data_IF_072904190129
#
_entry.id   IF_072904190129
#
_cell.length_a   1.000
_cell.length_b   1.000
_cell.length_c   1.000
_cell.angle_alpha   90.00
_cell.angle_beta   90.00
_cell.angle_gamma   90.00
#
_symmetry.space_group_name_H-M   'P 1'
#
loop_
_entity.id
_entity.type
_entity.pdbx_description
1 polymer ?
#
# COMPACT_ATOMS: atom_id res chain seq x y z
N UNK A 1 -19.62 66.39 28.12
CA UNK A 1 -21.12 66.54 29.24
C UNK A 1 -21.95 65.58 28.68
N UNK A 2 -21.87 64.76 30.05
CA UNK A 2 -22.76 63.43 30.69
C UNK A 2 -24.42 64.41 30.72
N UNK A 3 -25.58 63.35 30.75
CA UNK A 3 -25.03 62.69 31.53
C UNK A 3 -26.04 60.65 30.72
N UNK A 4 -26.07 60.06 31.53
CA UNK A 4 -26.43 58.97 32.75
C UNK A 4 -27.96 59.35 32.83
N UNK A 5 -28.96 58.30 32.44
CA UNK A 5 -29.81 58.07 33.25
C UNK A 5 -30.07 56.49 33.79
N UNK A 6 -30.58 55.89 34.66
CA UNK A 6 -30.94 54.82 34.86
C UNK A 6 -32.31 54.79 35.80
N UNK A 7 -33.21 53.31 35.77
CA UNK A 7 -34.08 53.53 36.47
C UNK A 7 -33.84 51.87 36.52
N UNK A 8 -33.98 51.09 37.44
CA UNK A 8 -35.08 50.34 38.58
C UNK A 8 -35.86 49.49 38.32
N UNK A 9 -35.45 48.41 39.33
CA UNK A 9 -36.52 47.85 39.46
C UNK A 9 -38.07 47.86 39.97
N UNK A 10 -38.80 46.88 39.76
CA UNK A 10 -39.25 46.67 41.23
C UNK A 10 -39.17 44.73 41.68
N UNK A 11 -39.49 44.26 42.64
CA UNK A 11 -39.38 42.96 42.86
C UNK A 11 -41.05 42.45 43.14
N UNK A 12 -41.03 41.51 42.84
CA UNK A 12 -42.46 40.61 43.12
C UNK A 12 -41.98 39.25 43.56
N UNK A 13 -42.19 38.60 45.31
CA UNK A 13 -41.59 37.40 45.28
C UNK A 13 -42.99 36.35 46.19
N UNK A 14 -42.80 35.29 46.73
CA UNK A 14 -43.63 34.48 46.52
C UNK A 14 -44.41 33.39 45.86
N UNK A 15 -44.33 32.14 46.09
CA UNK A 15 -44.45 31.32 46.59
C UNK A 15 -44.12 30.45 46.58
N UNK A 16 -43.91 29.42 47.24
CA UNK A 16 -43.47 27.38 47.31
C UNK A 16 -44.14 26.56 46.98
N UNK A 17 -43.99 25.62 46.51
CA UNK A 17 -44.85 24.60 46.90
C UNK A 17 -43.58 23.21 46.32
N UNK A 18 -43.25 22.55 47.41
CA UNK A 18 -41.98 21.24 47.37
C UNK A 18 -43.19 20.39 47.23
N UNK A 19 -42.71 18.72 46.72
CA UNK A 19 -43.23 17.64 46.75
C UNK A 19 -42.31 17.01 46.42
N UNK A 20 -41.46 16.10 47.61
CA UNK A 20 -40.21 15.31 46.96
C UNK A 20 -41.53 13.87 46.42
N UNK A 21 -40.55 12.98 45.71
CA UNK A 21 -40.01 11.62 45.51
C UNK A 21 -39.53 10.69 44.62
N UNK A 22 -38.77 10.26 44.76
CA UNK A 22 -38.35 8.98 43.99
C UNK A 22 -37.31 8.95 42.42
N UNK A 23 -36.30 8.79 43.54
CA UNK A 23 -35.50 8.00 42.92
C UNK A 23 -35.84 6.95 42.29
N UNK A 24 -35.53 7.23 40.39
CA UNK A 24 -35.18 5.91 39.37
C UNK A 24 -33.59 6.28 38.62
N UNK A 25 -32.83 5.37 38.79
CA UNK A 25 -31.78 5.27 37.72
C UNK A 25 -32.92 4.77 36.17
N UNK A 26 -32.62 5.56 34.94
CA UNK A 26 -32.78 4.99 34.05
C UNK A 26 -31.59 4.91 33.28
N UNK A 27 -31.80 3.89 33.09
CA UNK A 27 -30.04 3.49 32.09
C UNK A 27 -30.30 4.57 30.77
N UNK A 28 -28.49 5.33 30.85
CA UNK A 28 -28.26 5.49 29.12
C UNK A 28 -28.13 4.94 28.45
N UNK A 29 -29.10 5.29 27.12
CA UNK A 29 -29.10 4.35 25.92
C UNK A 29 -27.89 4.32 25.36
N UNK A 30 -27.25 2.95 25.61
CA UNK A 30 -26.17 2.27 24.72
C UNK A 30 -26.14 3.07 23.15
N UNK A 31 -25.43 4.07 23.18
CA UNK A 31 -25.17 4.25 21.26
C UNK A 31 -24.13 3.34 21.03
N UNK A 32 -24.82 2.19 20.65
CA UNK A 32 -23.48 1.02 19.74
C UNK A 32 -23.23 1.72 18.65
N UNK A 33 -22.30 2.56 18.38
CA UNK A 33 -21.47 3.72 17.58
C UNK A 33 -21.07 2.50 16.44
N UNK A 34 -22.35 2.30 15.41
CA UNK A 34 -21.40 1.19 14.37
C UNK A 34 -19.60 1.57 14.16
N UNK A 35 -18.92 0.66 14.09
CA UNK A 35 -18.09 0.58 13.64
C UNK A 35 -17.74 1.49 12.28
N UNK A 36 -16.78 2.08 12.20
CA UNK A 36 -16.71 2.47 10.44
C UNK A 36 -16.07 1.36 9.94
N UNK A 37 -16.88 1.41 8.39
CA UNK A 37 -16.78 0.34 7.68
C UNK A 37 -15.30 0.30 7.13
N UNK A 38 -14.31 -0.15 7.39
CA UNK A 38 -13.23 -0.83 6.57
C UNK A 38 -13.74 -1.07 5.18
N UNK A 39 -13.22 -0.23 4.01
CA UNK A 39 -14.23 -0.57 3.03
C UNK A 39 -13.09 -1.95 2.50
N UNK A 40 -13.34 -2.84 2.75
CA UNK A 40 -12.97 -4.22 2.68
C UNK A 40 -13.39 -4.32 1.07
N UNK A 41 -13.19 -3.94 0.08
CA UNK A 41 -13.74 -4.46 -1.04
C UNK A 41 -14.10 -5.73 -1.29
N UNK A 42 -15.21 -6.07 -1.07
CA UNK A 42 -15.68 -7.72 -1.42
C UNK A 42 -14.98 -8.22 -2.16
N UNK A 43 -14.22 -9.12 -1.87
CA UNK A 43 -13.21 -9.84 -2.43
C UNK A 43 -14.44 -10.88 -3.19
N UNK A 44 -14.42 -10.80 -4.50
CA UNK A 44 -14.97 -11.84 -5.62
C UNK A 44 -15.97 -12.77 -5.23
N UNK A 45 -16.72 -12.76 -5.08
CA UNK A 45 -16.92 -14.53 -5.37
C UNK A 45 -17.11 -15.31 -6.02
N UNK A 46 -15.65 -15.95 -6.61
CA UNK A 46 -15.12 -17.22 -7.08
C UNK A 46 -13.74 -17.09 -7.20
N UNK A 47 -12.99 -18.04 -5.77
CA UNK A 47 -11.99 -18.74 -6.45
C UNK A 47 -11.90 -19.47 -7.48
N UNK A 48 -12.16 -19.34 -9.15
CA UNK A 48 -11.80 -19.79 -9.55
C UNK A 48 -10.72 -20.67 -9.88
N UNK A 49 -10.72 -21.83 -9.74
CA UNK A 49 -9.48 -22.78 -9.32
C UNK A 49 -8.52 -22.28 -10.54
N UNK A 50 -7.58 -22.07 -10.05
CA UNK A 50 -6.21 -21.73 -10.92
C UNK A 50 -5.34 -22.73 -11.74
N UNK A 51 -5.82 -22.97 -13.25
CA UNK A 51 -5.45 -23.53 -13.87
C UNK A 51 -4.54 -22.74 -14.99
N UNK A 52 -3.41 -23.26 -14.80
CA UNK A 52 -2.05 -22.77 -15.50
C UNK A 52 -2.77 -22.75 -16.87
N UNK A 53 -2.81 -21.75 -18.07
CA UNK A 53 -2.65 -22.22 -19.43
C UNK A 53 -1.52 -23.58 -19.42
N UNK A 54 -2.08 -24.08 -20.72
CA UNK A 54 -0.69 -25.16 -21.23
C UNK A 54 -0.08 -24.28 -21.81
N UNK A 55 1.17 -24.66 -21.72
CA UNK A 55 2.59 -23.41 -22.80
C UNK A 55 3.45 -24.66 -23.65
N UNK A 56 3.29 -24.25 -24.87
CA UNK A 56 4.61 -24.61 -25.93
C UNK A 56 5.67 -24.85 -25.33
N UNK A 57 6.49 -25.64 -25.45
CA UNK A 57 7.92 -26.03 -24.53
C UNK A 57 9.17 -25.77 -25.74
N UNK A 58 8.85 -24.94 -26.65
CA UNK A 58 9.58 -24.66 -27.48
C UNK A 58 10.48 -23.54 -27.35
N UNK A 59 11.64 -23.43 -26.24
CA UNK A 59 12.32 -22.04 -26.86
C UNK A 59 12.19 -20.56 -25.59
N UNK A 60 13.03 -19.85 -25.99
CA UNK A 60 12.71 -18.86 -24.88
C UNK A 60 11.59 -17.65 -25.48
N UNK A 61 10.90 -17.33 -24.38
CA UNK A 61 9.56 -16.65 -24.53
C UNK A 61 9.79 -15.34 -24.87
N UNK A 62 9.05 -14.61 -25.91
CA UNK A 62 9.28 -13.20 -25.90
C UNK A 62 8.29 -12.35 -24.86
N UNK A 63 7.99 -11.37 -24.15
CA UNK A 63 6.51 -10.14 -23.89
C UNK A 63 5.41 -10.44 -24.69
N UNK A 64 5.33 -11.21 -25.91
CA UNK A 64 4.49 -10.92 -26.66
C UNK A 64 3.77 -12.71 -26.95
N UNK A 65 4.68 -13.90 -26.77
CA UNK A 65 4.37 -14.93 -26.10
C UNK A 65 3.24 -15.33 -24.93
N UNK A 66 4.00 -14.04 -24.12
CA UNK A 66 3.58 -14.12 -22.54
C UNK A 66 1.57 -13.48 -22.51
N UNK A 67 2.02 -12.44 -23.45
CA UNK A 67 0.16 -11.92 -23.88
C UNK A 67 -0.40 -12.93 -24.25
N UNK A 68 0.31 -13.67 -25.42
CA UNK A 68 -0.80 -14.68 -26.31
C UNK A 68 -1.12 -15.84 -24.94
N UNK A 69 -0.47 -15.92 -24.01
CA UNK A 69 -0.91 -16.97 -23.25
C UNK A 69 -1.54 -16.69 -21.76
N UNK A 70 -0.99 -15.70 -21.39
CA UNK A 70 -1.72 -14.88 -20.55
C UNK A 70 -2.95 -13.93 -20.53
N UNK A 71 -2.75 -13.59 -21.37
CA UNK A 71 -3.32 -12.06 -21.75
C UNK A 71 -5.07 -12.59 -21.62
N UNK A 72 -5.67 -13.57 -22.13
CA UNK A 72 -7.16 -13.55 -22.14
C UNK A 72 -7.02 -14.22 -20.39
N UNK A 73 -6.43 -14.34 -19.74
CA UNK A 73 -7.08 -15.08 -18.58
C UNK A 73 -6.78 -13.82 -17.64
N UNK A 74 -5.60 -12.71 -17.36
CA UNK A 74 -5.07 -11.78 -16.84
C UNK A 74 -6.10 -11.23 -16.95
N UNK A 75 -6.71 -10.34 -18.22
CA UNK A 75 -7.41 -9.63 -18.55
C UNK A 75 -9.10 -9.92 -17.80
N UNK A 76 -9.48 -10.85 -18.26
CA UNK A 76 -10.40 -11.63 -17.16
C UNK A 76 -10.66 -11.24 -16.28
N UNK A 77 -9.62 -11.43 -15.43
CA UNK A 77 -9.49 -11.48 -14.22
C UNK A 77 -9.29 -10.11 -13.08
N UNK A 78 -8.68 -9.20 -14.44
CA UNK A 78 -8.51 -8.14 -13.85
C UNK A 78 -9.35 -6.94 -13.81
N UNK A 79 -10.21 -7.07 -14.80
CA UNK A 79 -10.81 -5.67 -15.36
C UNK A 79 -12.10 -6.21 -14.81
N UNK A 80 -13.08 -6.99 -13.97
CA UNK A 80 -14.15 -6.37 -12.76
C UNK A 80 -13.38 -5.49 -11.86
N UNK A 81 -11.87 -5.42 -11.41
CA UNK A 81 -11.78 -4.67 -10.41
C UNK A 81 -11.38 -3.04 -11.15
N UNK A 82 -11.42 -3.25 -12.26
CA UNK A 82 -10.84 -1.93 -13.04
C UNK A 82 -12.17 -1.20 -13.05
N UNK A 83 -12.99 -1.86 -13.43
CA UNK A 83 -14.73 -1.64 -13.62
C UNK A 83 -15.63 -0.74 -12.44
N UNK A 84 -15.47 -2.08 -11.49
CA UNK A 84 -15.54 -1.42 -10.23
C UNK A 84 -15.13 -0.44 -9.42
N UNK A 85 -13.63 -0.18 -9.94
CA UNK A 85 -13.17 1.12 -9.58
C UNK A 85 -13.41 2.44 -10.26
N UNK A 86 -13.80 2.40 -11.40
CA UNK A 86 -14.65 3.27 -12.62
C UNK A 86 -13.35 3.80 -13.38
N UNK A 87 -11.95 3.06 -13.40
CA UNK A 87 -10.79 3.05 -14.17
C UNK A 87 -11.00 2.28 -15.47
N UNK A 88 -10.70 2.66 -16.39
CA UNK A 88 -10.17 2.07 -17.87
C UNK A 88 -9.37 0.99 -17.50
N UNK A 89 -9.49 0.24 -18.31
CA UNK A 89 -8.74 -0.79 -18.78
C UNK A 89 -8.06 -1.28 -20.36
N UNK A 90 -6.50 -1.12 -20.45
CA UNK A 90 -5.52 -0.33 -19.58
C UNK A 90 -5.53 0.77 -18.91
N UNK A 91 -4.80 1.01 -18.22
CA UNK A 91 -5.51 2.36 -17.36
C UNK A 91 -3.94 3.05 -17.98
N UNK A 92 -4.02 4.58 -17.79
CA UNK A 92 -3.08 5.30 -18.11
C UNK A 92 -1.67 5.05 -17.58
N UNK A 93 -2.09 5.20 -15.82
CA UNK A 93 -0.93 5.16 -15.08
C UNK A 93 -1.30 3.84 -14.45
N UNK A 94 -0.04 3.28 -13.64
CA UNK A 94 -0.24 2.29 -12.56
C UNK A 94 0.78 2.68 -11.48
N UNK A 95 0.32 2.39 -10.36
CA UNK A 95 1.33 2.59 -8.97
C UNK A 95 1.03 1.06 -8.09
N UNK A 96 2.38 0.69 -7.57
CA UNK A 96 2.37 -0.85 -7.36
C UNK A 96 2.81 -0.03 -5.68
N UNK A 97 1.82 -0.09 -4.37
CA UNK A 97 2.61 -0.21 -2.81
C UNK A 97 2.88 -1.52 -2.55
N UNK A 98 3.96 -1.97 -1.56
CA UNK A 98 4.63 -3.05 -1.48
C UNK A 98 4.54 -2.44 -0.04
N UNK A 99 3.75 -3.10 1.32
CA UNK A 99 3.95 -2.82 2.01
C UNK A 99 4.54 -3.75 2.98
N UNK A 100 5.94 -4.08 3.61
CA UNK A 100 6.28 -5.29 4.17
C UNK A 100 5.94 -5.46 4.99
N UNK A 101 5.67 -5.18 6.30
CA UNK A 101 5.21 -5.68 7.19
C UNK A 101 3.78 -6.27 7.06
N UNK A 102 2.85 -5.53 6.22
CA UNK A 102 1.80 -6.41 5.87
C UNK A 102 1.22 -7.38 4.92
N UNK A 103 2.72 -7.76 4.64
CA UNK A 103 2.60 -8.40 3.17
C UNK A 103 2.09 -8.37 2.19
N UNK A 104 1.78 -7.09 1.50
CA UNK A 104 0.52 -6.59 0.65
C UNK A 104 1.65 -5.82 -0.36
N UNK A 105 0.96 -5.65 -1.47
CA UNK A 105 1.25 -5.25 -3.05
C UNK A 105 -0.01 -4.61 -3.22
N UNK A 106 -0.49 -3.67 -2.99
CA UNK A 106 -1.35 -2.87 -3.70
C UNK A 106 -1.41 -2.16 -5.01
N UNK A 107 -2.36 -3.06 -5.76
CA UNK A 107 -2.55 -2.27 -7.21
C UNK A 107 -3.64 -1.22 -7.05
N UNK A 108 -3.02 0.35 -7.60
CA UNK A 108 -3.78 1.91 -7.54
C UNK A 108 -2.98 2.21 -9.00
N UNK A 109 -4.29 2.66 -9.68
CA UNK A 109 -4.47 2.90 -11.18
C UNK A 109 -5.20 4.50 -11.62
N UNK A 110 -4.72 4.89 -12.49
CA UNK A 110 -5.45 5.84 -13.36
C UNK A 110 -5.68 6.08 -14.62
N UNK A 111 -6.51 7.30 -14.96
CA UNK A 111 -6.49 7.48 -16.51
C UNK A 111 -6.63 9.06 -16.38
N UNK A 112 -6.97 9.81 -15.30
CA UNK A 112 -6.96 11.20 -15.37
C UNK A 112 -7.26 12.10 -14.11
N UNK A 113 -7.75 11.43 -13.51
CA UNK A 113 -8.20 11.99 -11.95
C UNK A 113 -7.48 11.30 -10.85
N UNK A 114 -8.03 11.16 -9.94
CA UNK A 114 -6.96 10.34 -8.59
C UNK A 114 -6.94 8.96 -8.98
N UNK A 115 -6.16 8.30 -8.00
CA UNK A 115 -5.71 7.13 -8.45
C UNK A 115 -6.90 6.27 -7.49
N UNK A 116 -7.04 5.19 -7.75
CA UNK A 116 -7.96 4.49 -7.06
C UNK A 116 -7.69 3.31 -6.95
N UNK A 117 -7.95 2.36 -6.03
CA UNK A 117 -7.51 1.28 -5.49
C UNK A 117 -7.99 0.40 -6.38
N UNK A 118 -7.49 -0.74 -7.22
CA UNK A 118 -7.74 -1.74 -8.06
C UNK A 118 -8.15 -2.80 -7.35
N UNK A 119 -6.85 -3.56 -6.74
CA UNK A 119 -6.53 -4.27 -5.59
C UNK A 119 -5.43 -4.71 -5.08
N UNK A 120 -5.41 -5.42 -3.92
CA UNK A 120 -4.65 -5.69 -3.12
C UNK A 120 -3.64 -7.55 -3.00
N UNK A 121 -2.85 -7.75 -3.24
CA UNK A 121 -2.20 -9.07 -3.06
C UNK A 121 -1.46 -9.53 -2.19
N UNK A 122 -1.26 -10.68 -1.73
CA UNK A 122 -0.63 -11.04 -0.69
C UNK A 122 1.05 -11.79 -1.16
N UNK A 123 1.71 -10.74 -0.69
CA UNK A 123 3.27 -11.28 -1.09
C UNK A 123 3.31 -12.56 -0.28
N UNK A 124 3.47 -13.88 -1.34
CA UNK A 124 3.87 -14.53 -0.40
C UNK A 124 5.98 -15.31 0.16
N UNK A 125 6.02 -14.34 -0.41
CA UNK A 125 8.23 -14.19 0.18
C UNK A 125 8.76 -12.70 0.15
N UNK A 126 8.94 -12.17 0.92
CA UNK A 126 9.81 -11.30 1.09
C UNK A 126 10.96 -11.23 2.16
N UNK A 127 12.18 -10.79 1.90
CA UNK A 127 12.86 -10.97 3.29
C UNK A 127 13.53 -9.97 3.61
N UNK A 128 13.71 -9.97 4.79
CA UNK A 128 14.46 -8.91 5.51
C UNK A 128 13.18 -8.11 6.43
N UNK A 129 13.69 -7.30 7.36
CA UNK A 129 12.96 -6.72 8.23
C UNK A 129 12.48 -4.91 7.63
N UNK A 130 11.95 -3.99 8.35
CA UNK A 130 12.20 -2.97 8.54
C UNK A 130 13.45 -2.54 7.97
N UNK A 131 13.53 -1.56 7.45
CA UNK A 131 14.81 -0.88 6.31
C UNK A 131 15.21 -1.15 5.28
N UNK A 132 15.88 -0.27 4.93
CA UNK A 132 16.00 -0.20 3.73
C UNK A 132 16.88 -1.36 3.23
N UNK A 133 17.37 -1.85 1.56
CA UNK A 133 18.55 -3.13 1.66
C UNK A 133 19.96 -1.80 0.97
N UNK A 134 20.77 -1.72 1.82
CA UNK A 134 22.20 -1.42 1.63
C UNK A 134 23.52 -2.07 1.34
N UNK A 135 23.31 -3.53 0.85
CA UNK A 135 24.58 -4.21 0.06
C UNK A 135 23.83 -5.91 -0.59
N UNK A 136 24.85 -5.85 -1.35
CA UNK A 136 24.52 -7.84 -1.93
C UNK A 136 24.28 -8.26 -1.08
N UNK A 137 23.63 -9.13 -0.89
CA UNK A 137 23.46 -10.51 -0.10
C UNK A 137 22.68 -10.20 1.52
N UNK A 138 22.23 -8.68 1.70
CA UNK A 138 21.62 -8.58 2.89
C UNK A 138 20.59 -9.28 3.49
N UNK A 139 19.56 -10.13 2.35
CA UNK A 139 18.38 -10.61 2.55
C UNK A 139 17.46 -9.46 2.70
N UNK A 140 17.66 -8.52 2.21
CA UNK A 140 16.60 -7.31 2.64
C UNK A 140 15.99 -6.67 0.81
N UNK A 141 15.07 -6.71 1.74
CA UNK A 141 13.95 -5.97 0.02
C UNK A 141 14.12 -4.59 0.41
N UNK A 142 14.43 -3.90 -0.64
CA UNK A 142 15.02 -2.26 -0.24
C UNK A 142 13.13 -1.91 -0.36
N UNK A 143 13.40 -0.38 -0.09
CA UNK A 143 12.49 0.54 0.91
C UNK A 143 12.68 1.67 -0.43
N UNK A 144 11.97 2.29 -0.91
CA UNK A 144 11.97 3.68 -1.83
C UNK A 144 10.97 3.54 -2.66
N UNK A 145 11.04 4.61 -3.68
CA UNK A 145 10.45 4.40 -5.04
C UNK A 145 11.14 3.86 -6.25
N UNK A 146 11.02 3.43 -6.69
CA UNK A 146 11.37 2.67 -7.78
C UNK A 146 10.46 2.58 -9.46
N UNK A 147 11.16 2.33 -10.44
CA UNK A 147 10.54 2.17 -11.85
C UNK A 147 10.78 0.62 -12.25
N UNK A 148 9.70 -0.20 -13.13
CA UNK A 148 10.06 -1.10 -13.73
C UNK A 148 11.00 -1.33 -15.25
N UNK A 149 11.73 -1.74 -15.39
CA UNK A 149 12.75 -1.17 -15.93
C UNK A 149 12.85 -2.56 -17.17
N UNK A 150 12.36 -3.56 -16.67
CA UNK A 150 12.55 -4.75 -18.18
C UNK A 150 11.13 -6.11 -17.44
N UNK A 151 10.33 -6.46 -18.43
CA UNK A 151 9.68 -7.49 -18.13
C UNK A 151 10.42 -8.72 -18.43
N UNK A 152 10.78 -9.85 -17.78
CA UNK A 152 11.19 -10.99 -18.34
C UNK A 152 10.68 -12.08 -18.43
N UNK A 153 10.20 -12.74 -19.43
CA UNK A 153 9.36 -13.77 -20.11
C UNK A 153 10.19 -15.21 -19.65
N UNK A 154 11.25 -14.89 -19.50
CA UNK A 154 12.49 -16.26 -18.65
C UNK A 154 12.25 -16.54 -17.52
N UNK A 155 12.41 -15.78 -16.65
CA UNK A 155 12.35 -15.48 -15.21
C UNK A 155 12.65 -17.21 -14.68
N UNK A 156 13.53 -17.39 -13.93
CA UNK A 156 14.03 -18.49 -13.38
C UNK A 156 12.70 -18.85 -12.24
N UNK A 157 11.97 -17.66 -11.76
CA UNK A 157 10.99 -18.13 -10.98
C UNK A 157 9.18 -17.46 -11.27
N UNK A 158 9.52 -17.83 -12.62
CA UNK A 158 7.66 -17.88 -13.35
C UNK A 158 7.54 -16.22 -13.55
N UNK A 159 7.63 -15.94 -14.80
CA UNK A 159 7.90 -14.25 -14.80
C UNK A 159 8.42 -13.48 -13.43
N UNK A 160 9.09 -12.26 -14.50
CA UNK A 160 8.95 -11.32 -13.51
C UNK A 160 9.63 -9.65 -14.13
N UNK A 161 9.54 -8.45 -13.26
CA UNK A 161 9.52 -7.26 -13.16
C UNK A 161 10.07 -6.92 -12.83
N UNK A 162 11.64 -6.41 -13.29
CA UNK A 162 12.94 -5.50 -12.83
C UNK A 162 12.98 -4.02 -12.48
N UNK A 163 12.82 -4.34 -10.92
CA UNK A 163 12.89 -2.62 -10.72
C UNK A 163 14.44 -1.93 -11.06
N UNK A 164 14.56 -0.66 -11.23
CA UNK A 164 15.64 -0.20 -11.09
C UNK A 164 16.45 0.12 -9.62
N UNK A 165 16.48 -1.00 -8.47
CA UNK A 165 17.27 -1.07 -8.14
C UNK A 165 18.27 -1.45 -8.36
N UNK A 166 20.06 -0.61 -7.75
CA UNK A 166 19.65 0.48 -7.06
C UNK A 166 19.22 1.47 -7.95
N UNK A 167 18.76 2.46 -7.51
CA UNK A 167 18.13 3.68 -8.03
C UNK A 167 19.19 5.03 -7.69
N UNK A 168 18.97 6.25 -8.41
CA UNK A 168 20.13 7.10 -7.91
C UNK A 168 19.99 7.73 -6.54
N UNK A 169 19.06 7.40 -5.74
CA UNK A 169 18.59 7.86 -4.10
C UNK A 169 19.66 6.61 -3.27
N UNK A 170 19.75 5.59 -3.66
CA UNK A 170 20.57 4.46 -3.18
C UNK A 170 21.66 4.35 -3.78
N UNK A 171 22.04 4.82 -4.94
CA UNK A 171 23.82 5.10 -4.94
C UNK A 171 24.49 6.26 -4.50
N UNK A 172 23.19 7.26 -4.32
CA UNK A 172 24.00 8.38 -3.94
C UNK A 172 24.06 7.99 -2.28
N UNK A 173 23.06 7.71 -1.54
CA UNK A 173 23.79 7.04 -0.30
C UNK A 173 25.04 5.98 -0.07
N UNK A 174 24.60 5.25 -0.85
CA UNK A 174 25.52 4.26 -1.25
C UNK A 174 27.41 4.45 -1.53
N UNK A 175 27.19 5.82 -2.18
CA UNK A 175 28.65 6.54 -2.63
C UNK A 175 28.92 7.38 -0.93
N UNK A 176 28.04 7.83 -0.41
CA UNK A 176 28.75 8.91 0.54
C UNK A 176 28.70 7.98 1.97
N UNK A 177 28.16 6.80 2.28
CA UNK A 177 28.88 6.08 3.07
C UNK A 177 29.90 5.10 2.83
N UNK A 178 30.46 5.08 1.27
CA UNK A 178 31.92 4.21 0.88
C UNK A 178 31.39 2.79 0.57
N UNK A 179 29.96 2.56 0.38
CA UNK A 179 29.49 0.83 -0.22
C UNK A 179 29.40 0.94 -1.76
N UNK A 180 30.85 0.27 -1.82
CA UNK A 180 31.12 -0.30 -3.49
C UNK A 180 30.10 -1.20 -3.96
N UNK A 181 29.55 -2.22 -2.99
CA UNK A 181 28.56 -2.82 -3.80
C UNK A 181 26.81 -2.88 -2.80
N UNK A 182 26.05 -1.80 -3.31
CA UNK A 182 25.01 -2.13 -3.00
C UNK A 182 23.53 -2.74 -3.07
N UNK A 183 24.38 -3.57 -3.98
CA UNK A 183 23.86 -5.13 -4.76
C UNK A 183 22.89 -4.82 -5.99
N UNK A 184 21.84 -5.43 -6.47
CA UNK A 184 21.33 -5.02 -8.11
C UNK A 184 20.34 -6.03 -7.68
N UNK A 185 19.19 -6.51 -8.78
CA UNK A 185 18.47 -7.67 -9.23
C UNK A 185 17.65 -7.80 -7.95
N UNK A 186 17.01 -6.84 -7.79
CA UNK A 186 15.52 -6.80 -7.27
C UNK A 186 13.88 -6.53 -8.05
N UNK A 187 13.48 -7.67 -8.08
CA UNK A 187 12.20 -8.13 -8.84
C UNK A 187 10.98 -8.08 -8.18
N UNK A 188 9.82 -7.94 -8.84
CA UNK A 188 8.41 -8.82 -8.61
C UNK A 188 8.35 -9.69 -9.66
N UNK A 189 8.37 -10.98 -8.87
CA UNK A 189 8.79 -11.93 -9.97
C UNK A 189 7.30 -13.48 -9.31
N UNK A 190 6.92 -14.74 -9.79
CA UNK A 190 6.46 -15.62 -9.48
C UNK A 190 6.80 -16.28 -8.54
N UNK A 191 6.26 -17.63 -7.90
CA UNK A 191 7.00 -18.32 -6.86
C UNK A 191 6.92 -18.29 -5.72
N UNK A 192 7.28 -18.70 -4.43
CA UNK A 192 6.94 -18.34 -3.05
C UNK A 192 8.29 -18.42 -2.50
N UNK A 193 9.67 -18.09 -3.15
CA UNK A 193 10.81 -18.14 -2.72
C UNK A 193 11.17 -16.70 -3.25
N UNK A 194 12.52 -16.04 -1.86
CA UNK A 194 12.73 -14.44 -2.19
C UNK A 194 14.03 -14.77 -1.51
N UNK A 195 14.95 -13.89 -1.69
CA UNK A 195 16.07 -13.86 -1.17
C UNK A 195 16.63 -11.75 -1.10
N UNK A 196 15.84 -11.70 -1.15
CA UNK A 196 15.23 -9.79 -1.53
C UNK A 196 14.43 -9.22 -2.69
N UNK A 197 13.84 -10.16 -2.82
CA UNK A 197 12.57 -9.52 -4.02
C UNK A 197 10.88 -9.69 -3.70
N UNK A 198 10.20 -9.56 -4.39
CA UNK A 198 8.83 -9.48 -3.83
C UNK A 198 8.02 -10.45 -4.71
N UNK A 199 7.79 -11.69 -3.81
CA UNK A 199 7.96 -13.21 -4.44
C UNK A 199 6.43 -13.27 -4.42
N UNK A 200 5.61 -12.96 -5.14
CA UNK A 200 4.26 -12.73 -5.50
C UNK A 200 2.97 -14.06 -5.86
N UNK A 201 3.85 -15.40 -6.09
CA UNK A 201 2.92 -16.43 -6.84
C UNK A 201 2.84 -15.97 -8.09
N UNK A 202 2.53 -17.38 -8.70
CA UNK A 202 2.72 -17.36 -10.48
C UNK A 202 1.23 -17.03 -11.30
N UNK A 203 0.08 -17.14 -10.44
CA UNK A 203 -0.62 -16.23 -11.03
C UNK A 203 -0.72 -14.77 -10.33
N UNK A 204 -0.77 -14.16 -9.64
CA UNK A 204 -0.01 -12.76 -9.31
C UNK A 204 0.77 -11.80 -10.22
N UNK A 205 2.15 -12.83 -10.41
CA UNK A 205 2.75 -12.22 -11.66
C UNK A 205 2.26 -12.24 -12.94
N UNK A 206 1.43 -13.31 -13.37
CA UNK A 206 1.07 -12.70 -14.40
C UNK A 206 -0.33 -12.01 -15.15
N UNK A 207 -0.83 -11.84 -13.85
CA UNK A 207 -1.81 -10.69 -13.75
C UNK A 207 -1.13 -9.41 -13.90
N UNK A 208 -0.22 -8.92 -13.10
CA UNK A 208 0.95 -8.01 -13.16
C UNK A 208 2.12 -7.61 -14.46
N UNK A 209 2.12 -9.20 -15.15
CA UNK A 209 3.09 -8.76 -15.99
C UNK A 209 2.62 -8.41 -17.38
N UNK A 210 1.18 -8.90 -17.33
CA UNK A 210 0.19 -8.75 -18.49
C UNK A 210 -0.13 -6.83 -18.58
N UNK A 211 -0.38 -6.90 -17.22
CA UNK A 211 -1.04 -5.46 -17.07
C UNK A 211 0.16 -4.61 -17.13
N UNK A 212 1.58 -4.60 -16.87
CA UNK A 212 3.28 -3.68 -17.50
C UNK A 212 3.01 -3.75 -18.74
N UNK A 213 2.58 -5.17 -19.30
CA UNK A 213 3.27 -4.92 -20.72
C UNK A 213 2.23 -3.91 -21.54
N UNK A 214 0.41 -3.89 -21.10
CA UNK A 214 -0.36 -3.04 -21.63
C UNK A 214 -0.08 -1.69 -21.85
N UNK A 215 -0.08 -1.47 -20.30
CA UNK A 215 0.40 -0.40 -19.66
C UNK A 215 1.44 0.62 -20.31
N UNK A 216 2.65 0.04 -20.44
CA UNK A 216 4.07 0.38 -20.59
C UNK A 216 4.45 0.44 -19.00
N UNK A 217 5.85 0.30 -18.84
CA UNK A 217 6.73 0.18 -18.02
C UNK A 217 6.87 1.60 -17.00
N UNK A 218 7.18 2.15 -18.31
CA UNK A 218 7.29 3.77 -17.96
C UNK A 218 5.92 4.37 -17.66
N UNK A 219 5.11 4.04 -17.60
CA UNK A 219 3.66 4.44 -16.83
C UNK A 219 3.21 3.76 -15.45
N UNK A 220 4.34 3.04 -14.95
CA UNK A 220 4.25 2.33 -13.88
C UNK A 220 5.64 2.93 -12.80
N UNK A 221 4.81 3.23 -11.92
CA UNK A 221 5.93 3.16 -10.57
C UNK A 221 5.86 2.04 -9.44
N UNK A 222 6.80 1.73 -8.78
CA UNK A 222 6.96 0.88 -7.16
C UNK A 222 7.01 1.62 -5.88
N UNK A 223 6.30 1.27 -5.13
CA UNK A 223 7.08 2.31 -4.35
C UNK A 223 6.89 1.06 -2.65
N UNK A 224 7.93 1.26 -2.01
CA UNK A 224 7.77 0.22 -1.07
C UNK A 224 8.44 0.67 0.41
N UNK A 225 7.38 0.21 0.89
CA UNK A 225 7.67 0.96 2.38
C UNK A 225 7.37 0.08 3.19
N UNK A 226 7.82 -0.03 4.50
CA UNK A 226 8.40 -0.91 6.05
C UNK A 226 7.03 -1.13 6.71
N UNK A 227 6.09 -0.36 6.29
CA UNK A 227 4.45 -0.57 6.78
C UNK A 227 3.38 0.93 6.08
N UNK A 228 2.15 0.47 6.10
CA UNK A 228 1.50 1.54 5.66
C UNK A 228 1.85 2.90 6.64
N UNK A 229 1.70 3.97 5.62
CA UNK A 229 1.82 5.05 6.47
C UNK A 229 0.90 5.79 6.59
N UNK A 230 -0.44 5.03 6.06
CA UNK A 230 -1.58 5.89 6.32
C UNK A 230 -2.70 5.91 7.14
N UNK A 231 -1.89 4.14 7.87
CA UNK A 231 -2.39 3.94 9.55
C UNK A 231 -1.57 4.68 10.42
N UNK A 232 -0.03 4.79 10.15
CA UNK A 232 0.45 5.30 11.03
C UNK A 232 2.02 5.92 10.51
N UNK A 233 2.61 7.07 10.88
CA UNK A 233 3.61 7.67 9.91
C UNK A 233 5.05 6.52 10.09
N UNK A 234 5.64 6.52 8.91
CA UNK A 234 7.25 5.44 9.38
C UNK A 234 8.06 6.03 10.12
N UNK A 235 8.35 5.28 10.77
CA UNK A 235 9.13 5.62 12.40
C UNK A 235 10.36 5.87 11.84
N UNK A 236 10.81 7.31 12.30
CA UNK A 236 12.20 8.03 11.67
C UNK A 236 13.25 7.66 12.29
N UNK A 237 13.33 6.62 13.48
CA UNK A 237 14.16 6.30 14.44
C UNK A 237 14.52 5.14 14.72
N UNK A 238 14.10 3.91 14.23
CA UNK A 238 14.12 2.65 14.18
C UNK A 238 15.74 2.64 14.32
N UNK A 239 16.04 1.98 15.27
CA UNK A 239 17.59 2.10 16.13
C UNK A 239 19.04 1.21 14.99
N UNK A 240 19.80 1.51 15.20
CA UNK A 240 20.66 1.08 13.93
C UNK A 240 20.52 1.87 12.67
N UNK A 241 19.33 2.32 11.90
CA UNK A 241 19.33 2.65 10.69
C UNK A 241 19.98 3.81 10.55
N UNK A 242 20.59 4.30 9.25
CA UNK A 242 21.31 5.12 8.76
C UNK A 242 20.49 7.14 8.90
N UNK A 243 20.95 8.02 9.45
CA UNK A 243 20.51 9.35 9.51
C UNK A 243 19.31 9.63 8.13
N UNK A 244 19.78 9.24 7.07
CA UNK A 244 18.95 9.43 5.86
C UNK A 244 17.98 8.82 5.45
N UNK A 245 17.91 7.71 6.21
CA UNK A 245 16.05 6.69 6.27
C UNK A 245 15.59 7.58 7.05
N UNK A 246 15.45 8.69 7.43
CA UNK A 246 14.28 9.82 7.33
C UNK A 246 14.23 10.30 6.29
N UNK A 247 14.44 10.84 5.71
CA UNK A 247 14.79 11.48 4.32
C UNK A 247 13.61 10.42 3.37
N UNK A 248 14.24 9.40 3.45
CA UNK A 248 14.02 8.37 2.63
C UNK A 248 12.28 7.94 2.93
N UNK A 249 12.08 8.12 4.01
CA UNK A 249 11.02 7.79 4.87
C UNK A 249 9.92 8.91 4.69
N UNK A 250 10.02 10.20 4.98
CA UNK A 250 9.34 11.04 4.77
C UNK A 250 8.80 10.81 3.21
N UNK A 251 9.76 10.90 2.01
CA UNK A 251 9.52 10.38 0.54
C UNK A 251 8.51 9.49 0.54
N UNK A 252 8.77 8.20 0.91
CA UNK A 252 8.16 7.27 0.34
C UNK A 252 6.64 7.54 1.35
N UNK A 253 6.51 8.10 2.22
CA UNK A 253 5.31 8.62 3.05
C UNK A 253 4.59 9.51 2.77
N UNK A 254 4.97 10.82 1.79
CA UNK A 254 4.54 11.52 0.82
C UNK A 254 3.74 11.25 -0.55
N UNK A 255 4.88 10.40 -0.97
CA UNK A 255 4.29 9.43 -2.39
C UNK A 255 2.92 8.84 -1.88
N UNK A 256 2.92 7.83 -1.08
CA UNK A 256 1.83 6.85 -0.70
C UNK A 256 0.76 8.02 0.08
N UNK A 257 0.61 8.96 0.20
CA UNK A 257 -0.31 9.74 1.08
C UNK A 257 -0.97 10.90 -0.59
N UNK A 258 0.25 11.00 -1.51
CA UNK A 258 -0.24 11.68 -2.69
C UNK A 258 -1.33 10.85 -3.61
N UNK A 259 -0.88 9.50 -3.75
CA UNK A 259 -1.73 8.51 -3.88
C UNK A 259 -3.06 8.04 -3.81
N UNK A 260 -3.34 7.74 -2.34
CA UNK A 260 -4.02 7.81 -1.59
C UNK A 260 -4.41 8.26 -0.35
N UNK A 261 -5.70 8.27 -0.05
CA UNK A 261 -5.71 9.12 0.98
C UNK A 261 -5.27 8.55 2.65
N UNK A 262 -5.53 9.23 3.69
CA UNK A 262 -5.04 9.42 5.02
C UNK A 262 -6.42 8.17 5.33
N UNK A 263 -5.90 6.68 5.95
CA UNK A 263 -7.33 5.82 6.74
C UNK A 263 -7.62 7.01 7.71
N UNK A 264 -8.97 7.27 7.94
CA UNK A 264 -9.50 7.22 9.29
C UNK A 264 -9.02 6.75 10.74
N UNK A 265 -8.30 7.22 11.15
CA UNK A 265 -7.71 6.16 12.60
C UNK A 265 -8.59 6.34 13.63
N UNK A 266 -9.32 5.18 14.32
CA UNK A 266 -10.05 5.10 15.07
C UNK A 266 -9.35 5.66 16.46
N UNK A 267 -9.25 6.53 17.11
CA UNK A 267 -8.64 7.26 18.08
C UNK A 267 -8.59 6.21 19.30
N UNK A 268 -9.23 4.77 19.36
CA UNK A 268 -9.28 3.49 20.57
C UNK A 268 -8.21 2.76 20.36
N UNK A 269 -7.19 2.15 20.03
CA UNK A 269 -6.23 1.24 19.85
C UNK A 269 -4.63 1.95 19.74
N UNK A 270 -4.25 1.73 20.56
CA UNK A 270 -3.20 2.12 20.66
C UNK A 270 -1.90 0.88 19.78
N UNK A 271 -1.10 1.31 19.20
CA UNK A 271 -1.07 0.31 18.36
C UNK A 271 0.71 -0.30 19.10
N UNK A 272 0.84 -1.97 19.24
CA UNK A 272 2.33 -2.30 19.45
C UNK A 272 3.14 -3.15 18.67
N UNK A 273 3.51 -2.22 18.50
CA UNK A 273 4.88 -2.47 17.41
C UNK A 273 5.66 -3.64 17.37
N UNK A 274 5.52 -4.51 16.60
CA UNK A 274 6.14 -6.07 16.37
C UNK A 274 7.34 -6.05 16.58
N UNK A 275 8.27 -4.48 16.64
CA UNK A 275 9.69 -4.60 16.84
C UNK A 275 10.13 -4.87 18.43
N UNK A 276 9.12 -5.00 19.28
CA UNK A 276 10.03 -5.91 20.58
C UNK A 276 10.91 -7.15 20.48
N UNK A 277 11.78 -6.95 20.23
CA UNK A 277 12.78 -8.01 20.73
C UNK A 277 13.97 -7.16 21.32
#
# INVERSE_FOLDING_TARGET
>A
MLPKAAYLLPMTALLLTACAGSNKQAGKPSLAAAAPERTHLPKPALRSAYVPPLFSDTGQRTVSDVLHDFGPYSVRKLKPYFERAGVAYPPREVVLIGLKQEKKLELWARDQNEYRLIRDYDIRAASGSAGPKLRQGDLQVPEGIYQIVGLNPNSHYHLSMKLNYPNDFDLHYAQLEGRTNPGSDIFIHGRAVSAGCLAMGDETIEELFVLAAHVGKENMKVVIAPHDPRAWPLDQTAAGQPEWTRELYATIADEILSISRPLAVSSNRPYSPPYRR
#
